data_IF_847822787330
#
_entry.id   IF_847822787330
#
_cell.length_a   1.000
_cell.length_b   1.000
_cell.length_c   1.000
_cell.angle_alpha   90.00
_cell.angle_beta   90.00
_cell.angle_gamma   90.00
#
_symmetry.space_group_name_H-M   'P 1'
#
loop_
_entity.id
_entity.type
_entity.pdbx_description
1 polymer ?
#
# COMPACT_ATOMS: atom_id res chain seq x y z
N UNK A 1 -3.62 -11.15 5.87
CA UNK A 1 -2.00 -10.76 6.59
C UNK A 1 -1.92 -9.82 8.00
N UNK A 2 -1.96 -8.67 7.18
CA UNK A 2 -1.73 -7.34 7.36
C UNK A 2 -2.14 -7.14 9.13
N UNK A 3 -3.39 -7.90 9.52
CA UNK A 3 -3.68 -8.12 11.25
C UNK A 3 -2.19 -8.61 11.68
N UNK A 4 -1.30 -9.41 11.56
CA UNK A 4 -0.20 -9.79 11.82
C UNK A 4 0.84 -8.94 12.03
N UNK A 5 0.46 -7.82 11.54
CA UNK A 5 1.87 -6.36 11.16
C UNK A 5 1.21 -5.85 12.38
N UNK A 6 0.23 -5.23 13.21
CA UNK A 6 -0.51 -4.54 14.05
C UNK A 6 -1.37 -3.68 13.05
N UNK A 7 -1.97 -4.00 11.77
CA UNK A 7 -2.63 -3.07 11.44
C UNK A 7 -4.26 -3.53 11.43
N UNK A 8 -5.03 -2.73 12.54
CA UNK A 8 -6.40 -2.86 12.94
C UNK A 8 -7.09 -2.06 12.51
N UNK A 9 -6.89 -0.97 11.32
CA UNK A 9 -7.64 -0.16 10.24
C UNK A 9 -8.51 -0.94 9.59
N UNK A 10 -9.39 -0.64 8.79
CA UNK A 10 -9.76 -0.75 7.43
C UNK A 10 -8.70 -0.91 6.28
N UNK A 11 -9.34 -2.24 5.78
CA UNK A 11 -8.67 -3.30 4.99
C UNK A 11 -8.94 -2.44 3.52
N UNK A 12 -9.69 -1.72 3.00
CA UNK A 12 -10.43 -1.26 1.66
C UNK A 12 -10.15 -0.23 1.44
N UNK A 13 -8.88 0.79 1.77
CA UNK A 13 -8.30 1.88 1.54
C UNK A 13 -7.05 1.93 1.07
N UNK A 14 -6.45 2.91 0.29
CA UNK A 14 -5.11 3.29 -0.38
C UNK A 14 -3.79 2.78 0.87
N UNK A 15 -3.76 2.80 1.77
CA UNK A 15 -2.73 2.27 2.76
C UNK A 15 -2.48 0.94 2.86
N UNK A 16 -3.83 0.48 3.19
CA UNK A 16 -3.47 -0.74 3.26
C UNK A 16 -3.73 -1.86 2.09
N UNK A 17 -4.13 -1.35 0.71
CA UNK A 17 -3.66 -1.71 -0.40
C UNK A 17 -2.09 -2.05 -0.87
N UNK A 18 -1.44 -0.83 -0.21
CA UNK A 18 -0.24 -0.78 -0.02
C UNK A 18 0.56 -1.35 0.33
N UNK A 19 0.66 -1.47 1.92
CA UNK A 19 1.14 -2.26 2.68
C UNK A 19 0.76 -3.85 2.06
N UNK A 20 -0.55 -3.71 1.55
CA UNK A 20 -0.84 -5.46 1.02
C UNK A 20 0.46 -5.73 -0.36
N UNK A 21 0.43 -4.73 -1.01
CA UNK A 21 1.48 -4.81 -2.55
C UNK A 21 2.66 -4.85 -1.78
N UNK A 22 3.37 -4.15 -0.64
CA UNK A 22 4.82 -4.36 0.22
C UNK A 22 4.88 -6.02 0.58
N UNK A 23 3.84 -6.50 1.26
CA UNK A 23 3.84 -7.69 1.68
C UNK A 23 4.15 -8.69 0.13
N UNK A 24 3.35 -8.61 -0.80
CA UNK A 24 3.33 -9.27 -2.31
C UNK A 24 4.77 -9.09 -2.56
N UNK A 25 5.14 -7.85 -2.83
CA UNK A 25 6.69 -8.01 -3.22
C UNK A 25 7.92 -9.03 -2.27
N UNK A 26 7.71 -8.70 -1.42
CA UNK A 26 8.53 -9.54 -0.23
C UNK A 26 8.49 -10.66 -0.53
N UNK A 27 7.68 -11.15 -1.03
CA UNK A 27 7.24 -12.48 -1.39
C UNK A 27 7.42 -13.35 -2.04
N UNK A 28 7.37 -12.77 -3.24
CA UNK A 28 7.80 -12.45 -4.55
C UNK A 28 9.40 -12.98 -4.70
N UNK A 29 10.12 -11.72 -3.97
CA UNK A 29 11.61 -11.90 -3.73
C UNK A 29 12.28 -13.08 -3.14
N UNK A 30 11.43 -13.57 -1.99
CA UNK A 30 11.96 -14.53 -1.31
C UNK A 30 11.49 -16.03 -2.57
N UNK A 31 11.01 -15.87 -3.13
CA UNK A 31 10.48 -16.72 -3.99
C UNK A 31 11.44 -16.93 -5.24
N UNK A 32 11.93 -15.60 -5.64
CA UNK A 32 13.09 -15.57 -6.43
C UNK A 32 12.33 -14.93 -7.98
N UNK A 33 11.32 -14.83 -8.15
CA UNK A 33 10.43 -13.70 -9.09
C UNK A 33 10.83 -13.04 -10.18
N UNK A 34 11.77 -13.17 -10.73
CA UNK A 34 12.29 -11.80 -11.48
C UNK A 34 11.83 -11.21 -12.73
N UNK A 35 10.50 -11.90 -13.30
CA UNK A 35 9.94 -11.24 -14.26
C UNK A 35 8.62 -11.21 -13.92
N UNK A 36 7.39 -10.07 -13.77
CA UNK A 36 6.34 -9.73 -13.33
C UNK A 36 5.13 -9.19 -14.27
N UNK A 37 4.38 -9.24 -14.31
CA UNK A 37 3.64 -8.26 -15.00
C UNK A 37 2.49 -8.01 -14.20
N UNK A 38 1.86 -7.34 -14.12
CA UNK A 38 0.59 -6.49 -13.74
C UNK A 38 -0.34 -6.87 -14.41
N UNK A 39 -1.15 -7.54 -13.94
CA UNK A 39 -2.87 -7.92 -14.60
C UNK A 39 -3.80 -7.25 -13.59
N UNK A 40 -4.37 -6.52 -13.82
CA UNK A 40 -6.05 -5.08 -13.71
C UNK A 40 -7.10 -6.18 -13.79
N UNK A 41 -6.93 -7.20 -14.33
CA UNK A 41 -8.37 -7.75 -14.90
C UNK A 41 -9.56 -6.48 -15.75
N UNK A 42 -10.76 -6.34 -15.98
CA UNK A 42 -11.67 -5.51 -15.99
C UNK A 42 -11.38 -4.19 -15.06
N UNK A 43 -10.39 -4.19 -14.18
CA UNK A 43 -10.54 -2.79 -13.54
C UNK A 43 -9.86 -1.39 -14.36
N UNK A 44 -10.82 -0.57 -14.12
CA UNK A 44 -10.23 0.75 -14.84
C UNK A 44 -9.06 1.07 -14.14
N UNK A 45 -8.00 1.52 -15.26
CA UNK A 45 -6.72 2.07 -14.78
C UNK A 45 -6.88 3.71 -14.60
N UNK A 46 -7.54 4.45 -13.91
CA UNK A 46 -7.22 5.48 -13.31
C UNK A 46 -5.94 5.81 -12.20
N UNK A 47 -5.28 6.89 -12.06
CA UNK A 47 -4.40 7.61 -11.53
C UNK A 47 -4.50 7.49 -9.73
N UNK A 48 -3.88 6.95 -8.95
CA UNK A 48 -4.61 7.29 -7.65
C UNK A 48 -5.20 6.38 -7.06
N UNK A 49 -5.23 5.58 -7.53
CA UNK A 49 -6.18 4.37 -7.45
C UNK A 49 -6.02 3.33 -6.52
N UNK A 50 -6.38 2.46 -5.77
CA UNK A 50 -6.10 1.26 -4.72
C UNK A 50 -4.90 0.38 -5.36
N UNK A 51 -5.48 0.11 -6.71
CA UNK A 51 -4.77 -0.78 -7.43
C UNK A 51 -3.16 -0.05 -7.80
N UNK A 52 -2.81 1.25 -8.31
CA UNK A 52 -1.47 1.68 -8.31
C UNK A 52 -0.73 2.05 -7.11
N UNK A 53 -1.68 1.78 -5.63
CA UNK A 53 -1.25 1.94 -4.70
C UNK A 53 -0.91 0.37 -3.91
N UNK A 54 -1.23 -0.62 -4.24
CA UNK A 54 -0.39 -2.23 -4.73
C UNK A 54 0.54 -2.42 -5.36
N UNK A 55 0.39 -1.66 -6.43
CA UNK A 55 1.07 -1.43 -7.86
C UNK A 55 2.72 -0.93 -6.74
N UNK A 56 2.55 0.61 -6.13
CA UNK A 56 3.74 0.87 -5.91
C UNK A 56 4.12 0.34 -4.51
N UNK A 57 3.93 -0.48 -3.82
CA UNK A 57 4.01 -1.43 -2.73
C UNK A 57 4.95 -2.26 -3.12
N UNK A 58 4.47 -3.05 -4.05
CA UNK A 58 4.96 -3.98 -4.95
C UNK A 58 6.78 -3.53 -5.36
N UNK A 59 6.55 -2.64 -5.81
CA UNK A 59 7.89 -1.89 -6.28
C UNK A 59 8.81 -1.68 -5.50
N UNK A 60 8.19 -0.63 -4.43
CA UNK A 60 8.90 -0.42 -3.54
C UNK A 60 9.32 -1.66 -2.30
N UNK A 61 9.05 -2.84 -2.81
CA UNK A 61 9.72 -3.96 -1.64
C UNK A 61 10.56 -4.67 -2.71
N UNK A 62 11.61 -3.86 -3.72
CA UNK A 62 12.52 -4.20 -4.71
C UNK A 62 12.18 -4.78 -6.09
N UNK A 63 11.09 -5.09 -6.03
CA UNK A 63 10.66 -5.51 -7.43
C UNK A 63 10.44 -4.89 -8.90
N UNK A 64 11.12 -5.29 -9.74
CA UNK A 64 11.25 -4.60 -11.02
C UNK A 64 10.26 -4.56 -11.72
N UNK A 65 9.56 -3.73 -11.90
CA UNK A 65 7.72 -3.86 -13.16
C UNK A 65 8.16 -2.51 -14.03
N UNK A 66 8.19 -2.90 -14.93
CA UNK A 66 7.98 -1.47 -16.06
C UNK A 66 6.50 -0.66 -16.08
N UNK A 67 7.13 0.59 -15.33
CA UNK A 67 5.66 1.69 -14.98
C UNK A 67 6.09 2.98 -14.97
N UNK A 68 5.18 3.66 -15.44
CA UNK A 68 4.89 5.20 -15.05
C UNK A 68 5.03 5.41 -13.54
N UNK A 69 5.75 7.01 -13.53
CA UNK A 69 5.83 7.29 -12.00
C UNK A 69 4.62 7.98 -11.85
N UNK A 70 3.99 8.75 -13.07
CA UNK A 70 2.75 9.77 -12.71
C UNK A 70 1.17 9.15 -12.20
N UNK A 71 1.11 7.47 -12.50
CA UNK A 71 0.02 7.04 -12.05
C UNK A 71 0.45 6.93 -10.46
N UNK A 72 0.85 6.69 -9.74
CA UNK A 72 1.00 6.20 -8.50
C UNK A 72 -0.25 7.53 -7.77
N UNK A 73 -0.72 7.09 -6.64
CA UNK A 73 -1.32 8.14 -5.46
C UNK A 73 -0.14 8.98 -4.93
N UNK A 74 -0.32 10.08 -4.07
CA UNK A 74 0.66 10.98 -3.74
C UNK A 74 0.94 10.01 -2.39
N UNK A 75 2.13 10.18 -1.97
CA UNK A 75 3.06 9.73 -0.56
C UNK A 75 2.11 9.96 0.99
N UNK A 76 1.17 11.28 0.95
CA UNK A 76 0.38 11.84 1.72
C UNK A 76 -0.56 10.85 1.91
N UNK A 77 -1.38 10.31 0.50
CA UNK A 77 -2.33 9.42 0.26
C UNK A 77 -1.87 8.18 0.58
N UNK A 78 -0.68 7.86 0.29
CA UNK A 78 -0.64 6.82 0.84
C UNK A 78 -0.53 6.31 2.16
N UNK A 79 0.28 6.78 2.72
CA UNK A 79 0.02 7.13 4.25
C UNK A 79 -0.70 7.31 5.21
N UNK A 80 -1.75 7.58 4.22
CA UNK A 80 -3.11 7.51 5.00
C UNK A 80 -3.71 9.28 5.49
N UNK A 81 -2.91 10.47 5.13
CA UNK A 81 -3.36 11.76 5.64
C UNK A 81 -4.69 12.30 5.62
N UNK A 82 -4.41 11.89 4.32
CA UNK A 82 -6.23 12.54 3.78
C UNK A 82 -7.32 11.51 4.37
N UNK A 83 -7.28 10.21 5.14
CA UNK A 83 -8.07 9.97 5.80
C UNK A 83 -7.98 10.84 7.15
N UNK A 84 -7.02 10.84 7.68
CA UNK A 84 -6.73 11.36 8.89
C UNK A 84 -7.11 12.75 9.16
N UNK A 85 -7.10 13.52 8.06
CA UNK A 85 -7.40 15.23 8.46
C UNK A 85 -8.87 15.16 8.12
N UNK A 86 -9.69 14.10 7.69
CA UNK A 86 -10.75 13.93 7.38
C UNK A 86 -11.89 14.84 8.38
N UNK A 87 -12.40 15.49 7.73
CA UNK A 87 -13.36 16.13 9.11
C UNK A 87 -14.57 15.82 9.48
N UNK A 88 -15.21 14.73 8.04
CA UNK A 88 -16.54 13.62 8.03
C UNK A 88 -16.09 12.31 9.50
N UNK A 89 -14.68 11.94 9.74
CA UNK A 89 -14.99 11.01 10.40
C UNK A 89 -14.62 10.85 11.86
N UNK A 90 -15.81 10.83 12.65
CA UNK A 90 -15.95 10.86 13.66
C UNK A 90 -14.96 10.25 15.24
N UNK A 91 -14.19 9.05 14.04
CA UNK A 91 -12.91 8.20 15.00
C UNK A 91 -11.71 8.51 14.99
N UNK A 92 -11.73 9.14 16.41
CA UNK A 92 -10.31 9.67 16.78
C UNK A 92 -8.73 8.48 16.40
N UNK A 93 -9.28 7.71 16.38
CA UNK A 93 -8.02 6.27 16.14
C UNK A 93 -7.59 6.63 14.80
N UNK A 94 -8.63 7.04 14.01
CA UNK A 94 -8.01 7.75 12.21
C UNK A 94 -6.89 8.75 12.17
N UNK A 95 -6.94 9.58 13.23
CA UNK A 95 -5.60 10.28 13.23
C UNK A 95 -4.65 9.71 13.65
N UNK A 96 -4.72 8.93 14.18
CA UNK A 96 -3.42 7.94 13.92
C UNK A 96 -2.68 6.87 13.43
N UNK A 97 -3.83 7.05 11.95
CA UNK A 97 -3.61 6.09 10.83
C UNK A 97 -2.35 6.81 10.18
N UNK A 98 -1.66 7.60 9.81
CA UNK A 98 -0.33 7.37 9.49
C UNK A 98 0.82 7.01 10.13
N UNK A 99 0.39 7.37 11.36
CA UNK A 99 2.17 6.48 12.41
C UNK A 99 1.81 5.02 12.47
N UNK A 100 0.65 4.40 12.07
CA UNK A 100 0.72 3.00 11.94
C UNK A 100 0.70 2.66 11.03
N UNK A 101 0.55 3.43 10.08
CA UNK A 101 1.08 2.54 8.49
C UNK A 101 2.85 2.88 8.93
N UNK A 102 3.28 3.87 9.17
CA UNK A 102 4.95 3.80 8.85
C UNK A 102 5.44 2.66 10.46
N UNK A 103 4.46 1.99 11.28
CA UNK A 103 5.04 1.37 12.01
C UNK A 103 4.76 -0.21 11.38
N UNK A 104 3.86 -0.51 10.46
CA UNK A 104 3.38 -1.72 9.83
C UNK A 104 4.47 -1.79 8.59
N UNK A 105 4.73 -0.73 7.81
CA UNK A 105 5.58 -0.73 7.04
C UNK A 105 6.84 -1.16 7.35
N UNK A 106 7.50 -0.85 8.53
CA UNK A 106 8.82 -0.93 8.93
C UNK A 106 8.90 -1.93 9.55
N UNK A 107 7.94 -2.72 10.29
CA UNK A 107 7.72 -4.03 10.81
C UNK A 107 7.35 -5.06 9.22
N UNK A 108 7.23 -5.03 8.25
CA UNK A 108 7.02 -5.40 6.82
C UNK A 108 8.62 -5.65 6.13
N UNK A 109 9.06 -4.51 6.67
CA UNK A 109 10.36 -4.14 5.70
C UNK A 109 11.85 -5.12 6.59
N UNK A 110 11.25 -4.88 7.82
CA UNK A 110 12.19 -6.08 8.55
C UNK A 110 12.51 -7.19 8.58
N UNK A 111 10.84 -7.66 8.49
CA UNK A 111 10.98 -8.92 8.25
C UNK A 111 10.88 -9.60 6.87
#
# INVERSE_FOLDING_TARGET
>A
ELKKYNWEFSKGNIPSAYLTGLLIGKKALAKKCKDIIVDLGLQNPRKGTRLYAALKGVIDAGVKIPHDKEIFPSEERIKGEHIANNEFIKNEKAKDLPKVFEQCKEKIMKG
#
